data_IF_306913191441
#
_entry.id   IF_306913191441
#
_cell.length_a   1.000
_cell.length_b   1.000
_cell.length_c   1.000
_cell.angle_alpha   90.00
_cell.angle_beta   90.00
_cell.angle_gamma   90.00
#
_symmetry.space_group_name_H-M   'P 1'
#
loop_
_entity.id
_entity.type
_entity.pdbx_description
1 polymer ?
#
# COMPACT_ATOMS: atom_id res chain seq x y z
N UNK A 1 -12.22 18.80 -6.58
CA UNK A 1 -11.78 18.04 -5.54
C UNK A 1 -12.32 18.82 -4.05
N UNK A 2 -12.99 18.25 -2.81
CA UNK A 2 -14.03 18.86 -1.95
C UNK A 2 -13.31 18.77 -1.22
N UNK A 3 -14.21 20.31 -0.46
CA UNK A 3 -13.17 20.88 0.80
C UNK A 3 -12.59 19.86 1.70
N UNK A 4 -12.00 20.31 2.68
CA UNK A 4 -11.51 20.02 3.95
C UNK A 4 -12.54 19.31 4.80
N UNK A 5 -12.74 17.96 4.54
CA UNK A 5 -13.72 17.32 5.62
C UNK A 5 -14.62 17.13 5.10
N UNK A 6 -14.40 16.83 3.64
CA UNK A 6 -15.78 16.01 2.43
C UNK A 6 -15.46 14.69 2.53
N UNK A 7 -14.55 14.12 3.94
CA UNK A 7 -14.91 13.13 3.66
C UNK A 7 -13.89 11.94 2.98
N UNK A 8 -12.78 13.03 1.90
CA UNK A 8 -12.00 11.94 0.84
C UNK A 8 -11.48 10.90 1.10
N UNK A 9 -10.52 11.25 2.53
CA UNK A 9 -9.24 10.38 3.34
C UNK A 9 -10.40 9.25 3.27
N UNK A 10 -10.99 9.95 3.94
CA UNK A 10 -12.60 8.55 4.80
C UNK A 10 -12.54 8.10 3.45
N UNK A 11 -13.13 7.81 2.29
CA UNK A 11 -13.56 7.31 0.89
C UNK A 11 -12.29 6.89 0.43
N UNK A 12 -10.93 7.02 0.55
CA UNK A 12 -9.93 6.60 -0.10
C UNK A 12 -9.74 4.96 0.70
N UNK A 13 -9.93 5.39 2.06
CA UNK A 13 -9.82 4.31 3.35
C UNK A 13 -10.85 3.38 3.54
N UNK A 14 -11.73 3.60 2.75
CA UNK A 14 -12.80 2.54 2.57
C UNK A 14 -12.47 1.43 1.17
N UNK A 15 -11.96 2.32 0.11
CA UNK A 15 -11.32 1.77 -1.41
C UNK A 15 -9.88 0.90 -0.99
N UNK A 16 -9.20 1.27 -0.33
CA UNK A 16 -8.06 0.58 0.17
C UNK A 16 -8.35 -0.45 1.03
N UNK A 17 -9.53 -0.51 1.76
CA UNK A 17 -9.71 -1.92 2.81
C UNK A 17 -9.00 -1.26 3.84
N UNK A 18 -8.42 0.00 4.27
CA UNK A 18 -7.80 0.45 5.40
C UNK A 18 -9.26 0.87 6.35
N UNK A 19 -10.19 1.01 6.31
CA UNK A 19 -11.28 1.21 6.93
C UNK A 19 -12.58 0.17 6.18
N UNK A 20 -12.83 -0.77 7.29
CA UNK A 20 -14.53 -1.91 6.71
C UNK A 20 -15.31 -2.14 7.75
N UNK A 21 -15.17 -0.99 8.66
CA UNK A 21 -16.42 -1.08 9.61
C UNK A 21 -16.98 0.60 9.30
N UNK A 22 -18.77 0.05 9.50
CA UNK A 22 -19.65 1.58 9.48
C UNK A 22 -19.81 1.91 8.13
N UNK A 23 -19.15 1.04 7.07
CA UNK A 23 -19.70 1.15 5.63
C UNK A 23 -20.53 -0.30 5.17
N UNK A 24 -21.61 0.59 4.13
CA UNK A 24 -22.17 -0.17 3.17
C UNK A 24 -22.28 -0.15 1.51
N UNK A 25 -21.92 -0.99 0.88
CA UNK A 25 -22.30 -1.03 -0.55
C UNK A 25 -21.22 -2.03 -0.90
N UNK A 26 -21.51 -2.19 -2.70
CA UNK A 26 -19.85 -3.47 -3.31
C UNK A 26 -19.00 -2.56 -4.09
N UNK A 27 -17.93 -3.00 -3.55
CA UNK A 27 -17.11 -2.28 -4.16
C UNK A 27 -16.45 -3.76 -5.84
N UNK A 28 -16.36 -2.68 -6.58
CA UNK A 28 -16.06 -3.96 -8.09
C UNK A 28 -14.45 -3.76 -8.11
N UNK A 29 -13.72 -4.34 -8.48
CA UNK A 29 -12.72 -4.70 -9.31
C UNK A 29 -12.33 -5.09 -10.46
N UNK A 30 -11.77 -4.67 -11.99
CA UNK A 30 -11.89 -5.31 -12.93
C UNK A 30 -13.63 -6.12 -12.90
N UNK A 31 -14.63 -5.66 -12.46
CA UNK A 31 -15.87 -5.81 -13.03
C UNK A 31 -16.44 -7.33 -11.74
N UNK A 32 -15.33 -7.50 -10.80
CA UNK A 32 -15.24 -8.71 -9.94
C UNK A 32 -15.98 -7.81 -8.51
N UNK A 33 -16.16 -8.89 -7.66
CA UNK A 33 -16.90 -8.43 -6.31
C UNK A 33 -15.33 -8.23 -5.75
N UNK A 34 -15.18 -7.11 -4.87
CA UNK A 34 -13.61 -7.10 -4.47
C UNK A 34 -13.14 -8.22 -3.13
N UNK A 35 -12.58 -9.04 -3.65
CA UNK A 35 -12.22 -10.04 -2.81
C UNK A 35 -10.30 -8.51 -1.85
N UNK A 36 -10.56 -8.33 -0.60
CA UNK A 36 -9.69 -7.38 0.12
C UNK A 36 -7.95 -8.36 0.40
N UNK A 37 -8.10 -9.73 0.19
CA UNK A 37 -6.32 -9.88 0.12
C UNK A 37 -6.03 -10.03 -0.88
N UNK A 38 -6.66 -10.60 -2.52
CA UNK A 38 -5.98 -10.48 -3.40
C UNK A 38 -5.72 -9.06 -3.91
N UNK A 39 -6.52 -8.10 -3.49
CA UNK A 39 -6.64 -6.53 -4.33
C UNK A 39 -5.54 -5.54 -3.34
N UNK A 40 -5.15 -6.34 -2.17
CA UNK A 40 -3.96 -5.80 -1.11
C UNK A 40 -2.72 -6.42 -1.84
N UNK A 41 -2.25 -7.41 -2.80
CA UNK A 41 -1.38 -7.37 -3.46
C UNK A 41 -1.05 -7.14 -4.56
N UNK A 42 -1.93 -6.44 -5.19
CA UNK A 42 -1.58 -5.78 -6.63
C UNK A 42 -2.14 -4.28 -6.74
N UNK A 43 -2.16 -3.42 -4.85
CA UNK A 43 -2.36 -2.29 -5.57
C UNK A 43 -1.68 -1.35 -3.87
N UNK A 44 -1.19 0.01 -4.55
CA UNK A 44 -0.60 0.09 -2.96
C UNK A 44 -1.28 1.39 -3.21
N UNK A 45 -1.88 1.49 -1.65
CA UNK A 45 -1.97 3.11 -1.12
C UNK A 45 -0.86 3.67 -0.41
N UNK A 46 -1.29 5.21 -0.60
CA UNK A 46 -0.27 6.01 0.25
C UNK A 46 -1.38 6.95 0.88
N UNK A 47 -0.89 7.30 2.07
CA UNK A 47 -1.21 7.90 3.46
C UNK A 47 -0.80 8.99 3.15
N UNK A 48 -1.86 10.13 3.76
CA UNK A 48 -1.48 11.71 3.54
C UNK A 48 -0.61 11.94 4.39
N UNK A 49 -0.28 11.17 5.70
CA UNK A 49 1.04 11.40 6.47
C UNK A 49 1.72 10.50 6.38
N UNK A 50 3.27 11.05 6.29
CA UNK A 50 3.98 9.60 6.20
C UNK A 50 4.63 9.46 7.63
N UNK A 51 4.95 7.49 7.75
CA UNK A 51 5.15 7.02 8.59
C UNK A 51 6.37 6.56 8.67
N UNK A 52 7.31 7.52 8.12
CA UNK A 52 8.72 7.19 8.26
C UNK A 52 9.64 6.84 10.08
N UNK A 53 10.51 5.69 9.56
CA UNK A 53 11.71 5.75 11.13
C UNK A 53 12.51 6.93 10.62
N UNK A 54 12.64 8.05 11.69
CA UNK A 54 13.53 8.94 11.64
C UNK A 54 14.91 8.43 11.60
N UNK A 55 15.44 7.55 11.74
CA UNK A 55 16.13 7.02 12.30
C UNK A 55 16.96 6.28 10.78
N UNK A 56 16.37 5.51 9.77
CA UNK A 56 16.42 5.22 9.00
C UNK A 56 16.65 6.04 7.75
N UNK A 57 18.45 5.87 6.77
CA UNK A 57 18.43 5.95 5.84
C UNK A 57 17.38 5.76 4.27
N UNK A 58 17.47 6.67 3.63
CA UNK A 58 16.31 6.20 2.31
C UNK A 58 16.77 4.65 2.03
N UNK A 59 18.51 4.27 1.80
CA UNK A 59 18.55 3.41 1.35
C UNK A 59 18.38 2.01 1.94
N UNK A 60 18.04 2.34 3.49
CA UNK A 60 17.76 1.43 4.39
C UNK A 60 16.08 0.86 4.50
N UNK A 61 15.67 2.29 4.48
CA UNK A 61 14.09 1.68 4.09
C UNK A 61 13.89 1.34 2.90
N UNK A 62 13.94 1.77 2.07
CA UNK A 62 13.95 0.66 0.69
C UNK A 62 14.50 -1.13 0.94
N UNK A 63 15.76 -1.18 1.77
CA UNK A 63 16.04 -2.40 1.22
C UNK A 63 14.83 -3.17 2.54
N UNK A 64 14.64 -2.71 3.34
CA UNK A 64 13.37 -3.58 4.52
C UNK A 64 12.21 -4.18 4.01
N UNK A 65 12.12 -2.77 3.27
CA UNK A 65 10.33 -2.93 2.12
C UNK A 65 10.87 -3.90 0.92
N UNK A 66 12.16 -4.17 0.14
CA UNK A 66 12.20 -5.14 -0.34
C UNK A 66 12.24 -6.32 0.08
N UNK A 67 12.62 -6.51 1.60
CA UNK A 67 12.98 -8.05 2.11
C UNK A 67 11.38 -8.36 2.55
N UNK A 68 10.49 -7.13 3.04
CA UNK A 68 9.30 -7.96 3.23
C UNK A 68 8.42 -8.20 1.99
N UNK A 69 8.20 -7.41 0.91
CA UNK A 69 7.73 -7.49 0.03
C UNK A 69 7.79 -8.45 -0.80
N UNK A 70 9.49 -8.99 -1.25
CA UNK A 70 9.61 -9.93 -1.95
C UNK A 70 9.63 -10.95 -1.55
N UNK A 71 9.00 -12.36 -2.09
CA UNK A 71 9.10 -13.03 -1.94
C UNK A 71 10.44 -14.09 -1.08
N UNK A 72 10.81 -15.08 -0.29
CA UNK A 72 12.42 -15.42 0.97
C UNK A 72 12.92 -16.26 -0.13
N UNK A 73 12.36 -17.07 -1.23
CA UNK A 73 13.36 -17.51 -2.08
C UNK A 73 14.02 -16.40 -3.33
N UNK A 74 13.50 -15.04 -3.23
CA UNK A 74 14.40 -14.17 -3.97
C UNK A 74 15.51 -14.12 -3.65
N UNK A 75 16.68 -14.27 -4.96
CA UNK A 75 17.92 -14.23 -4.52
C UNK A 75 18.66 -12.77 -4.19
N UNK A 76 19.41 -12.79 -3.29
CA UNK A 76 19.94 -11.80 -2.57
C UNK A 76 20.42 -10.41 -3.77
N UNK A 77 21.04 -10.79 -4.43
CA UNK A 77 21.44 -9.80 -5.90
C UNK A 77 20.19 -8.96 -6.51
N UNK A 78 19.25 -10.18 -6.84
CA UNK A 78 17.85 -9.35 -7.77
C UNK A 78 17.00 -8.65 -6.64
N UNK A 79 17.39 -8.76 -5.14
CA UNK A 79 16.48 -8.00 -4.12
C UNK A 79 17.69 -6.20 -4.12
N UNK A 80 18.59 -6.94 -4.47
CA UNK A 80 19.37 -5.61 -4.29
C UNK A 80 19.37 -4.57 -5.74
N UNK A 81 19.77 -5.38 -6.81
CA UNK A 81 19.07 -4.53 -8.06
C UNK A 81 17.76 -3.92 -8.13
N UNK A 82 16.79 -4.50 -7.11
CA UNK A 82 15.33 -3.79 -7.10
C UNK A 82 15.47 -2.44 -6.47
N UNK A 83 16.10 -2.43 -5.31
CA UNK A 83 15.99 -1.64 -4.49
C UNK A 83 17.06 -0.19 -5.33
N UNK A 84 18.56 -0.59 -6.56
CA UNK A 84 19.64 0.73 -6.92
C UNK A 84 18.36 0.91 -8.27
N UNK A 85 17.27 0.71 -8.35
CA UNK A 85 16.64 1.26 -9.85
C UNK A 85 15.77 1.95 -9.65
N UNK A 86 15.27 2.40 -8.71
CA UNK A 86 14.11 3.62 -7.74
C UNK A 86 14.98 4.32 -7.67
#
# INVERSE_FOLDING_TARGET
>A
MGPSGAGKSTLFDVLSGFRVTGVDGTIFVNGHVRDLNSFRKYTAYITQEDRLEPLLTVLEYMKIAADLKLPADTLQNKKEATVRLE
#
